data_IF_760014120215
#
_entry.id   IF_760014120215
#
_cell.length_a   1.000
_cell.length_b   1.000
_cell.length_c   1.000
_cell.angle_alpha   90.00
_cell.angle_beta   90.00
_cell.angle_gamma   90.00
#
_symmetry.space_group_name_H-M   'P 1'
#
loop_
_entity.id
_entity.type
_entity.pdbx_description
1 polymer ?
#
# COMPACT_ATOMS: atom_id res chain seq x y z
N UNK A 1 -0.66 19.16 7.33
CA UNK A 1 0.05 17.98 7.90
C UNK A 1 1.21 18.22 6.71
N UNK A 2 1.03 17.71 5.57
CA UNK A 2 2.44 16.86 4.79
C UNK A 2 3.21 18.16 4.69
N UNK A 3 2.89 19.57 4.22
CA UNK A 3 3.22 20.35 3.86
C UNK A 3 4.57 20.69 5.36
N UNK A 4 3.98 20.60 6.26
CA UNK A 4 4.74 21.07 7.27
C UNK A 4 5.47 19.62 7.88
N UNK A 5 5.87 18.79 7.34
CA UNK A 5 6.33 17.23 7.38
C UNK A 5 7.16 17.76 6.57
N UNK A 6 7.34 18.20 5.33
CA UNK A 6 8.14 18.69 4.63
C UNK A 6 9.10 20.02 4.90
N UNK A 7 8.73 20.75 5.39
CA UNK A 7 9.25 21.94 6.13
C UNK A 7 10.33 21.02 7.39
N UNK A 8 9.85 20.66 7.95
CA UNK A 8 10.38 19.76 8.84
C UNK A 8 11.82 18.99 8.22
N UNK A 9 12.12 18.63 7.24
CA UNK A 9 13.12 17.67 6.49
C UNK A 9 12.45 16.24 6.90
N UNK A 10 11.33 16.03 7.36
CA UNK A 10 10.76 14.89 6.80
C UNK A 10 11.23 13.67 6.08
N UNK A 11 11.64 12.65 6.40
CA UNK A 11 12.00 11.00 5.62
C UNK A 11 10.89 11.37 4.49
N UNK A 12 11.16 10.19 3.45
CA UNK A 12 10.54 10.30 2.10
C UNK A 12 9.27 9.23 2.69
N UNK A 13 10.18 7.95 3.20
CA UNK A 13 9.28 7.04 3.90
C UNK A 13 7.95 7.78 4.56
N UNK A 14 8.35 8.94 5.94
CA UNK A 14 7.49 9.02 6.77
C UNK A 14 6.22 9.68 5.57
N UNK A 15 6.68 11.02 4.77
CA UNK A 15 5.81 11.68 3.87
C UNK A 15 4.83 10.74 3.25
N UNK A 16 5.34 9.80 2.54
CA UNK A 16 4.57 8.87 1.92
C UNK A 16 3.80 7.82 2.84
N UNK A 17 4.20 7.03 3.90
CA UNK A 17 3.04 7.28 5.22
C UNK A 17 1.63 8.01 5.50
N UNK A 18 2.05 9.76 5.13
CA UNK A 18 1.21 10.27 5.13
C UNK A 18 0.44 10.45 4.35
N UNK A 19 0.87 10.38 3.21
CA UNK A 19 0.15 10.82 1.84
C UNK A 19 -0.73 9.63 1.85
N UNK A 20 -0.40 8.17 1.66
CA UNK A 20 -1.36 7.11 1.90
C UNK A 20 -2.78 7.05 2.89
N UNK A 21 -2.50 7.30 4.03
CA UNK A 21 -3.05 7.90 4.97
C UNK A 21 -3.82 8.61 5.02
N UNK A 22 -3.67 9.66 4.45
CA UNK A 22 -4.38 10.77 3.85
C UNK A 22 -5.31 10.01 2.78
N UNK A 23 -5.54 9.00 2.23
CA UNK A 23 -6.25 8.95 1.06
C UNK A 23 -5.46 8.79 -0.49
N UNK A 24 -4.36 9.23 -0.43
CA UNK A 24 -3.80 9.33 -1.79
C UNK A 24 -3.25 7.52 -2.17
N UNK A 25 -3.46 7.58 -3.98
CA UNK A 25 -3.55 6.27 -4.43
C UNK A 25 -1.75 6.15 -4.26
N UNK A 26 -1.28 4.69 -4.86
CA UNK A 26 -0.32 4.62 -5.22
C UNK A 26 0.09 4.84 -6.71
N UNK A 27 1.02 4.23 -7.56
CA UNK A 27 1.09 4.25 -8.72
C UNK A 27 0.94 2.94 -8.88
N UNK A 28 1.05 1.78 -8.39
CA UNK A 28 1.03 0.72 -8.81
C UNK A 28 -1.03 0.26 -8.79
N UNK A 29 -1.48 1.10 -7.31
CA UNK A 29 -2.62 0.84 -7.06
C UNK A 29 -3.65 1.63 -8.31
N UNK A 30 -3.39 2.91 -8.63
CA UNK A 30 -3.95 3.60 -10.21
C UNK A 30 -3.65 3.00 -11.14
N UNK A 31 -2.53 1.83 -11.70
CA UNK A 31 -2.28 1.70 -12.60
C UNK A 31 -3.05 0.39 -13.08
N UNK A 32 -3.62 -0.39 -11.81
CA UNK A 32 -4.13 -1.27 -12.10
C UNK A 32 -6.00 -1.00 -12.09
N UNK A 33 -6.38 0.58 -11.88
CA UNK A 33 -7.71 1.04 -12.24
C UNK A 33 -7.78 1.47 -13.64
N UNK A 34 -6.51 1.41 -14.22
CA UNK A 34 -6.45 1.69 -15.48
C UNK A 34 -6.76 0.41 -16.28
N UNK A 35 -5.85 -0.59 -15.71
CA UNK A 35 -6.34 -1.94 -16.41
C UNK A 35 -7.24 -2.11 -16.51
N UNK A 36 -8.21 -2.13 -15.43
CA UNK A 36 -9.78 -2.44 -14.96
C UNK A 36 -10.59 -1.97 -15.84
N UNK A 37 -10.17 -0.15 -16.37
CA UNK A 37 -10.87 0.40 -17.10
C UNK A 37 -10.85 -0.11 -18.69
N UNK A 38 -9.64 -0.67 -19.25
CA UNK A 38 -9.07 -1.13 -20.35
C UNK A 38 -8.56 -0.02 -20.69
N UNK A 39 -8.01 0.99 -20.42
CA UNK A 39 -7.17 1.99 -20.63
C UNK A 39 -5.54 1.39 -21.13
N UNK A 40 -5.04 0.74 -20.54
CA UNK A 40 -3.78 -0.30 -20.61
C UNK A 40 -3.93 -1.56 -20.17
N UNK A 41 -3.11 -2.13 -20.58
CA UNK A 41 -2.75 -3.65 -20.42
C UNK A 41 -1.82 -3.67 -18.80
N UNK A 42 -2.05 -5.18 -18.13
CA UNK A 42 -1.32 -5.75 -17.13
C UNK A 42 0.35 -5.71 -17.32
N UNK A 43 0.47 -6.04 -18.77
CA UNK A 43 2.00 -6.17 -19.37
C UNK A 43 2.49 -5.05 -19.38
N UNK A 44 1.61 -3.83 -19.61
CA UNK A 44 2.28 -2.50 -19.37
C UNK A 44 2.95 -1.93 -18.40
N UNK A 45 1.59 -2.21 -17.16
CA UNK A 45 1.54 -2.05 -16.49
C UNK A 45 2.98 -2.70 -15.33
N UNK A 46 2.91 -4.12 -15.66
CA UNK A 46 4.15 -4.42 -15.18
C UNK A 46 5.56 -4.11 -15.45
N UNK A 47 5.54 -3.91 -16.52
CA UNK A 47 6.48 -3.60 -17.38
C UNK A 47 7.26 -1.79 -16.93
N UNK A 48 6.42 -1.24 -16.45
CA UNK A 48 6.49 0.28 -16.21
C UNK A 48 7.07 0.27 -14.44
N UNK A 49 5.95 -0.18 -13.72
CA UNK A 49 5.86 -0.47 -12.29
C UNK A 49 6.36 -1.31 -11.32
N UNK A 50 6.55 -2.24 -12.23
CA UNK A 50 6.80 -4.08 -11.39
C UNK A 50 8.45 -3.98 -11.17
N UNK A 51 9.46 -3.25 -12.38
CA UNK A 51 10.82 -2.57 -11.61
C UNK A 51 10.85 -3.35 -10.16
N UNK A 52 12.17 -3.56 -10.18
CA UNK A 52 12.77 -4.17 -8.68
C UNK A 52 13.08 -2.60 -7.53
N UNK A 53 12.79 -1.49 -8.16
CA UNK A 53 12.44 -0.04 -7.55
C UNK A 53 11.20 0.25 -7.01
N UNK A 54 10.26 -0.04 -7.96
CA UNK A 54 8.67 0.60 -8.30
C UNK A 54 7.83 -1.12 -7.25
N UNK A 55 8.58 -1.88 -7.33
CA UNK A 55 8.18 -2.92 -6.33
C UNK A 55 8.35 -2.83 -5.05
N UNK A 56 9.88 -2.60 -4.58
CA UNK A 56 10.28 -2.40 -3.63
C UNK A 56 9.77 -1.11 -2.88
N UNK A 57 8.73 0.05 -3.69
CA UNK A 57 8.10 1.02 -3.30
C UNK A 57 7.05 0.68 -3.04
N UNK A 58 5.74 -0.07 -3.72
CA UNK A 58 4.60 -0.66 -3.65
C UNK A 58 4.68 -1.53 -2.53
N UNK A 59 5.94 -2.38 -2.22
CA UNK A 59 5.75 -3.64 -0.78
C UNK A 59 5.58 -2.11 0.41
N UNK A 60 6.36 -1.32 0.25
CA UNK A 60 6.60 -0.43 1.38
C UNK A 60 5.47 0.07 1.78
N UNK A 61 4.50 0.81 0.83
CA UNK A 61 3.38 1.53 0.77
C UNK A 61 2.39 0.97 1.03
N UNK A 62 2.15 -0.85 0.79
CA UNK A 62 1.29 -1.73 1.40
C UNK A 62 1.67 -2.29 2.90
N UNK A 63 3.27 -2.44 3.23
CA UNK A 63 3.36 -2.90 4.70
C UNK A 63 2.67 -1.34 5.83
N UNK A 64 2.63 -0.20 4.97
CA UNK A 64 2.09 1.32 5.52
C UNK A 64 0.99 1.02 5.28
N UNK A 65 0.05 0.43 4.63
CA UNK A 65 -1.36 0.25 4.81
C UNK A 65 -2.26 -0.78 4.98
N UNK A 66 -1.78 -1.69 5.18
CA UNK A 66 -2.44 -2.80 5.26
C UNK A 66 -2.16 -3.33 6.85
N UNK A 67 -3.17 -3.82 7.81
CA UNK A 67 -3.38 -4.50 9.13
C UNK A 67 -2.91 -6.02 8.34
N UNK A 68 -1.84 -6.15 8.44
CA UNK A 68 -1.56 -7.85 8.07
C UNK A 68 -1.94 -8.52 9.32
N UNK A 69 -2.17 -9.74 9.13
CA UNK A 69 -2.06 -11.13 10.05
C UNK A 69 -1.24 -11.42 10.31
N UNK A 70 -0.63 -10.93 11.97
CA UNK A 70 1.01 -11.54 12.83
C UNK A 70 0.89 -12.98 12.34
N UNK A 71 -0.25 -13.89 12.13
CA UNK A 71 0.13 -15.47 12.13
C UNK A 71 0.04 -15.58 11.07
N UNK A 72 -0.58 -15.22 9.85
CA UNK A 72 -0.35 -15.68 8.44
C UNK A 72 0.36 -14.80 7.25
N UNK A 73 0.50 -13.32 7.82
CA UNK A 73 0.36 -12.14 6.80
C UNK A 73 -0.39 -12.12 5.96
N UNK A 74 -1.66 -12.72 5.74
CA UNK A 74 -2.81 -12.21 5.35
C UNK A 74 -2.53 -10.35 5.46
N UNK A 75 -3.37 -9.99 4.16
CA UNK A 75 -3.91 -9.01 4.33
C UNK A 75 -5.61 -9.05 5.45
N UNK A 76 -5.22 -7.56 6.17
CA UNK A 76 -6.70 -7.83 6.72
C UNK A 76 -7.36 -6.43 7.10
N UNK A 77 -8.99 -6.64 6.84
CA UNK A 77 -9.79 -5.90 6.91
C UNK A 77 -10.04 -5.24 8.72
N UNK A 78 -9.90 -3.87 8.80
CA UNK A 78 -10.23 -3.07 9.99
C UNK A 78 -11.37 -3.99 11.11
N UNK A 79 -12.24 -4.44 10.07
CA UNK A 79 -13.81 -4.82 10.57
C UNK A 79 -13.44 -5.73 11.06
N UNK A 80 -12.25 -6.89 10.57
CA UNK A 80 -12.42 -8.10 10.62
C UNK A 80 -11.53 -8.27 12.69
N UNK A 81 -12.20 -9.13 13.88
CA UNK A 81 -11.93 -9.45 14.96
C UNK A 81 -10.85 -10.20 14.59
N UNK A 82 -11.15 -11.07 13.44
CA UNK A 82 -10.19 -12.56 13.79
C UNK A 82 -9.94 -12.42 11.84
N UNK A 83 -8.58 -13.13 12.09
CA UNK A 83 -8.25 -13.62 10.63
C UNK A 83 -9.12 -14.86 10.18
N UNK A 84 -9.67 -14.57 8.88
CA UNK A 84 -10.30 -16.21 8.05
C UNK A 84 -9.16 -16.92 7.96
N UNK A 85 -8.14 -16.63 7.57
CA UNK A 85 -7.02 -17.34 7.08
C UNK A 85 -6.69 -18.49 8.43
N UNK A 86 -6.45 -17.86 9.04
CA UNK A 86 -5.47 -18.86 9.96
C UNK A 86 -6.02 -18.87 11.95
N UNK A 87 -7.26 -17.38 11.88
CA UNK A 87 -7.69 -17.80 13.15
C UNK A 87 -7.34 -17.22 14.10
N UNK A 88 -6.38 -16.33 13.96
CA UNK A 88 -5.31 -15.76 14.66
C UNK A 88 -6.42 -14.12 14.93
N UNK A 89 -6.55 -14.17 16.48
CA UNK A 89 -6.98 -12.98 16.99
C UNK A 89 -6.11 -11.40 16.53
N UNK A 90 -6.68 -10.59 16.38
CA UNK A 90 -6.29 -9.27 16.37
C UNK A 90 -5.44 -8.94 17.61
N UNK A 91 -4.27 -8.61 17.49
CA UNK A 91 -3.06 -7.54 18.53
C UNK A 91 -3.94 -6.39 18.74
N UNK A 92 -4.58 -6.38 20.63
CA UNK A 92 -4.96 -5.33 21.04
C UNK A 92 -4.14 -4.15 20.72
#
# INVERSE_FOLDING_TARGET
EIAAAVARGMTTDHLRRMAVAAGMTTLLGYGLELVRQGITTLEEVERVLLTDVGLATERRARVLSSLNCPGCGAGLRDQWLECPYCLQQRPT
#
